data_IF_059294221985
#
_entry.id   IF_059294221985
#
_cell.length_a   1.000
_cell.length_b   1.000
_cell.length_c   1.000
_cell.angle_alpha   90.00
_cell.angle_beta   90.00
_cell.angle_gamma   90.00
#
_symmetry.space_group_name_H-M   'P 1'
#
loop_
_entity.id
_entity.type
_entity.pdbx_description
1 polymer ?
#
# COMPACT_ATOMS: atom_id res chain seq x y z
N UNK A 1 7.10 -2.44 59.28
CA UNK A 1 6.92 -2.33 58.11
C UNK A 1 5.92 -2.85 57.50
N UNK A 2 4.91 -1.91 56.92
CA UNK A 2 4.01 -2.49 55.73
C UNK A 2 3.91 -2.57 54.38
N UNK A 3 4.44 -3.09 53.91
CA UNK A 3 4.67 -3.43 52.57
C UNK A 3 3.61 -2.71 51.73
N UNK A 4 3.91 -1.39 50.97
CA UNK A 4 2.54 -1.04 50.40
C UNK A 4 2.26 -2.13 49.17
N UNK A 5 1.08 -2.31 49.30
CA UNK A 5 0.07 -3.65 48.02
C UNK A 5 0.68 -3.06 46.57
N UNK A 6 1.51 -3.58 45.90
CA UNK A 6 1.57 -3.70 44.62
C UNK A 6 0.48 -3.35 44.27
N UNK A 7 0.12 -2.15 43.82
CA UNK A 7 -1.44 -1.64 43.12
C UNK A 7 -1.98 -2.57 41.53
N UNK A 8 -2.14 -3.16 41.45
CA UNK A 8 -2.64 -4.24 40.82
C UNK A 8 -2.18 -3.93 39.26
N UNK A 9 -0.81 -4.44 38.69
CA UNK A 9 -1.08 -4.85 37.23
C UNK A 9 -2.55 -5.43 37.10
N UNK A 10 -3.56 -5.21 37.07
CA UNK A 10 -5.00 -5.26 36.05
C UNK A 10 -5.08 -5.16 35.09
N UNK A 11 -5.70 -5.86 34.31
CA UNK A 11 -5.65 -5.94 32.79
C UNK A 11 -5.31 -4.43 32.53
N UNK A 12 -4.89 -3.42 31.52
CA UNK A 12 -4.92 -2.49 30.92
C UNK A 12 -5.93 -2.00 30.14
N UNK A 13 -7.14 -2.55 30.37
CA UNK A 13 -8.23 -2.22 29.67
C UNK A 13 -8.46 -0.89 29.03
N UNK A 14 -8.48 0.11 30.65
CA UNK A 14 -7.99 1.57 30.84
C UNK A 14 -7.42 2.29 29.53
N UNK A 15 -5.72 1.84 29.45
CA UNK A 15 -4.84 2.68 28.15
C UNK A 15 -5.39 2.06 27.23
N UNK A 16 -5.59 0.69 26.92
CA UNK A 16 -6.63 0.42 25.55
C UNK A 16 -7.80 1.04 25.13
N UNK A 17 -8.69 1.18 25.70
CA UNK A 17 -9.88 2.34 25.75
C UNK A 17 -9.28 3.64 25.00
N UNK A 18 -8.74 4.36 25.61
CA UNK A 18 -8.30 5.31 24.75
C UNK A 18 -7.68 5.62 23.33
N UNK A 19 -7.17 4.34 23.04
CA UNK A 19 -6.43 3.76 21.69
C UNK A 19 -7.58 3.82 20.67
N UNK A 20 -8.68 2.63 21.18
CA UNK A 20 -9.56 2.67 20.36
C UNK A 20 -10.61 3.80 20.20
N UNK A 21 -10.51 4.25 21.01
CA UNK A 21 -12.05 5.80 20.56
C UNK A 21 -10.74 6.93 19.21
N UNK A 22 -9.67 6.62 19.51
CA UNK A 22 -8.74 7.60 18.68
C UNK A 22 -8.93 6.64 17.12
N UNK A 23 -8.69 5.28 17.27
CA UNK A 23 -8.82 4.49 15.91
C UNK A 23 -10.25 4.87 15.15
N UNK A 24 -11.21 4.37 15.88
CA UNK A 24 -12.16 4.85 15.36
C UNK A 24 -12.81 6.34 15.20
N UNK A 25 -12.27 7.12 15.64
CA UNK A 25 -12.08 8.37 15.01
C UNK A 25 -11.24 8.52 13.83
N UNK A 26 -10.15 7.95 13.63
CA UNK A 26 -9.43 8.10 12.33
C UNK A 26 -10.16 6.83 11.43
N UNK A 27 -10.93 5.99 11.79
CA UNK A 27 -11.71 5.42 11.03
C UNK A 27 -13.08 6.17 10.48
N UNK A 28 -13.26 6.68 11.01
CA UNK A 28 -14.24 7.63 10.59
C UNK A 28 -14.24 8.71 9.61
N UNK A 29 -12.73 9.30 9.41
CA UNK A 29 -12.33 10.11 8.92
C UNK A 29 -11.84 9.31 7.49
N UNK A 30 -10.75 8.17 7.32
CA UNK A 30 -10.63 7.38 6.27
C UNK A 30 -11.14 6.85 5.65
N UNK A 31 -12.47 6.32 5.82
CA UNK A 31 -13.37 5.01 5.25
C UNK A 31 -14.37 6.43 4.58
N UNK A 32 -14.84 7.26 4.47
CA UNK A 32 -15.13 8.27 3.62
C UNK A 32 -14.02 9.03 2.08
N UNK A 33 -12.50 8.57 2.86
CA UNK A 33 -11.75 9.17 2.00
C UNK A 33 -11.21 7.71 0.94
N UNK A 34 -11.54 6.76 1.55
CA UNK A 34 -11.22 5.72 0.36
C UNK A 34 -12.19 5.36 -0.70
N UNK A 35 -13.41 5.70 -0.77
CA UNK A 35 -14.17 5.97 -1.90
C UNK A 35 -13.22 6.95 -3.57
N UNK A 36 -12.41 8.04 -2.68
CA UNK A 36 -11.90 9.22 -3.41
C UNK A 36 -10.32 8.65 -3.97
N UNK A 37 -10.04 8.00 -3.07
CA UNK A 37 -8.17 7.09 -2.94
C UNK A 37 -8.99 6.07 -4.69
N UNK A 38 -9.85 5.26 -4.23
CA UNK A 38 -10.15 4.19 -5.28
C UNK A 38 -10.76 4.86 -6.91
N UNK A 39 -11.32 5.91 -6.79
CA UNK A 39 -11.39 6.78 -8.00
C UNK A 39 -9.93 6.85 -8.76
N UNK A 40 -9.62 8.01 -7.89
CA UNK A 40 -8.01 8.39 -8.05
C UNK A 40 -6.80 7.02 -8.81
N UNK A 41 -7.08 6.38 -8.00
CA UNK A 41 -6.16 5.25 -8.24
C UNK A 41 -6.50 4.31 -9.42
N UNK A 42 -8.14 4.81 -10.13
CA UNK A 42 -8.71 3.93 -10.98
C UNK A 42 -8.55 4.66 -12.29
N UNK A 43 -8.52 6.44 -12.19
CA UNK A 43 -7.85 7.81 -13.02
C UNK A 43 -6.15 7.30 -13.60
N UNK A 44 -5.48 6.92 -12.43
CA UNK A 44 -4.26 6.96 -12.34
C UNK A 44 -4.12 5.18 -13.40
N UNK A 45 -4.70 4.37 -12.82
CA UNK A 45 -4.43 3.32 -13.57
C UNK A 45 -5.13 3.38 -15.13
N UNK A 46 -6.11 3.97 -15.35
CA UNK A 46 -6.50 4.19 -16.79
C UNK A 46 -5.79 4.86 -17.80
N UNK A 47 -4.93 6.21 -17.21
CA UNK A 47 -4.39 7.34 -17.76
C UNK A 47 -3.22 6.91 -17.74
N UNK A 48 -2.38 6.88 -16.83
CA UNK A 48 -1.56 6.89 -16.07
C UNK A 48 -0.44 6.16 -16.37
N UNK A 49 -1.37 4.47 -16.27
CA UNK A 49 -0.68 3.11 -16.70
C UNK A 49 -0.47 2.89 -18.04
N UNK A 50 0.44 3.74 -18.57
CA UNK A 50 0.67 2.84 -20.24
C UNK A 50 1.47 1.84 -19.96
N UNK A 51 0.91 0.94 -20.37
CA UNK A 51 1.74 -0.41 -21.08
C UNK A 51 3.03 -0.61 -20.24
N UNK A 52 2.71 -1.81 -20.02
CA UNK A 52 3.79 -3.22 -20.04
C UNK A 52 3.52 -3.95 -20.75
N UNK A 53 2.84 -3.49 -21.95
CA UNK A 53 2.82 -4.10 -23.48
C UNK A 53 3.89 -4.00 -24.14
N UNK A 54 4.79 -2.88 -23.81
CA UNK A 54 6.13 -3.02 -24.24
C UNK A 54 7.01 -4.37 -23.99
N UNK A 55 6.31 -5.29 -23.40
CA UNK A 55 7.89 -6.24 -23.24
C UNK A 55 8.14 -7.81 -24.33
N UNK A 56 6.94 -8.06 -24.64
CA UNK A 56 6.73 -9.15 -25.92
C UNK A 56 7.81 -8.52 -27.14
N UNK A 57 6.96 -7.93 -27.62
CA UNK A 57 8.03 -7.20 -28.77
C UNK A 57 9.33 -6.23 -28.99
N UNK A 58 9.65 -5.83 -27.44
CA UNK A 58 10.78 -5.15 -27.28
C UNK A 58 11.82 -6.97 -26.99
N UNK A 59 11.74 -7.54 -26.04
CA UNK A 59 12.00 -9.03 -25.95
C UNK A 59 12.07 -9.85 -27.15
N UNK A 60 11.54 -9.90 -27.98
CA UNK A 60 11.43 -10.42 -29.24
C UNK A 60 12.43 -9.72 -30.16
N UNK A 61 12.57 -8.55 -30.59
CA UNK A 61 13.10 -7.77 -30.99
C UNK A 61 14.82 -7.47 -30.30
N UNK A 62 14.78 -7.59 -29.69
CA UNK A 62 16.12 -7.49 -28.80
C UNK A 62 17.31 -9.18 -28.38
N UNK A 63 16.27 -9.86 -28.82
CA UNK A 63 16.57 -11.51 -29.56
C UNK A 63 16.67 -11.43 -30.74
N UNK A 64 16.64 -10.66 -31.87
CA UNK A 64 17.18 -10.92 -32.99
C UNK A 64 18.53 -10.78 -32.87
N UNK A 65 19.00 -11.62 -33.62
CA UNK A 65 20.88 -11.79 -33.60
C UNK A 65 20.79 -10.51 -34.63
N UNK A 66 21.57 -9.89 -34.29
CA UNK A 66 21.90 -8.34 -35.36
C UNK A 66 21.97 -9.67 -36.74
N UNK A 67 21.43 -9.71 -37.89
CA UNK A 67 21.94 -9.92 -38.91
C UNK A 67 23.24 -9.30 -39.61
N UNK A 68 24.34 -10.27 -39.52
CA UNK A 68 25.87 -9.25 -39.88
C UNK A 68 25.03 -9.17 -41.21
N UNK A 69 25.91 -7.81 -41.74
CA UNK A 69 25.53 -6.73 -42.79
C UNK A 69 26.23 -8.05 -43.66
N UNK A 70 25.36 -8.15 -44.86
CA UNK A 70 25.59 -8.57 -45.94
C UNK A 70 26.82 -8.16 -46.96
N UNK A 71 27.61 -7.74 -47.00
CA UNK A 71 28.73 -7.25 -47.49
C UNK A 71 28.66 -8.04 -48.99
N UNK A 72 29.22 -7.03 -50.33
CA UNK A 72 29.56 -7.13 -51.39
C UNK A 72 28.15 -7.72 -52.08
#
# INVERSE_FOLDING_TARGET
MKVSESTGYGPNSQMSLFGYVVALLIVLVLLPLLPVFVVGWLIWRAFFAEDEQGNFEQWRSSREPRQPPSGS
#
